data_IF_007629201482
#
_entry.id   IF_007629201482
#
_cell.length_a   1.000
_cell.length_b   1.000
_cell.length_c   1.000
_cell.angle_alpha   90.00
_cell.angle_beta   90.00
_cell.angle_gamma   90.00
#
_symmetry.space_group_name_H-M   'P 1'
#
loop_
_entity.id
_entity.type
_entity.pdbx_description
1 polymer ?
#
# COMPACT_ATOMS: atom_id res chain seq x y z
N UNK A 1 9.35 6.89 -60.88
CA UNK A 1 8.92 6.70 -59.83
C UNK A 1 10.43 7.22 -58.71
N UNK A 2 9.17 8.44 -58.16
CA UNK A 2 10.71 9.98 -57.11
C UNK A 2 10.11 10.13 -57.12
N UNK A 3 8.90 10.41 -56.59
CA UNK A 3 8.14 11.45 -55.74
C UNK A 3 7.25 11.36 -55.18
N UNK A 4 7.05 10.06 -54.17
CA UNK A 4 6.35 9.91 -52.86
C UNK A 4 7.12 10.07 -51.79
N UNK A 5 8.57 10.16 -51.55
CA UNK A 5 9.24 9.99 -50.45
C UNK A 5 9.41 11.20 -49.64
N UNK A 6 9.27 12.47 -50.12
CA UNK A 6 9.36 13.96 -49.84
C UNK A 6 8.09 14.32 -48.46
N UNK A 7 6.55 14.07 -49.23
CA UNK A 7 6.01 14.06 -47.90
C UNK A 7 5.90 13.47 -46.71
N UNK A 8 6.20 12.55 -46.66
CA UNK A 8 6.00 11.86 -45.07
C UNK A 8 7.04 12.38 -43.99
N UNK A 9 8.42 12.92 -44.54
CA UNK A 9 9.12 13.65 -44.04
C UNK A 9 8.80 15.26 -43.28
N UNK A 10 8.14 15.56 -44.14
CA UNK A 10 7.20 16.91 -43.85
C UNK A 10 6.26 17.09 -42.86
N UNK A 11 5.61 15.68 -42.69
CA UNK A 11 4.16 15.86 -41.44
C UNK A 11 5.32 14.65 -40.69
N UNK A 12 5.80 14.23 -40.14
CA UNK A 12 7.31 13.50 -39.38
C UNK A 12 7.69 14.65 -38.18
N UNK A 13 8.35 15.97 -39.17
CA UNK A 13 9.16 17.02 -38.38
C UNK A 13 7.91 17.91 -37.79
N UNK A 14 6.37 18.13 -38.46
CA UNK A 14 5.32 18.99 -37.96
C UNK A 14 4.78 18.39 -36.99
N UNK A 15 4.82 17.30 -37.07
CA UNK A 15 4.85 16.84 -35.58
C UNK A 15 4.93 16.98 -34.30
N UNK A 16 6.78 16.66 -34.39
CA UNK A 16 7.48 16.87 -33.44
C UNK A 16 7.66 18.42 -33.02
N UNK A 17 7.64 19.17 -33.82
CA UNK A 17 7.35 20.53 -33.13
C UNK A 17 6.24 21.02 -32.34
N UNK A 18 5.47 20.61 -32.90
CA UNK A 18 3.81 20.56 -32.21
C UNK A 18 4.27 20.10 -30.27
N UNK A 19 4.93 18.82 -30.34
CA UNK A 19 5.01 18.50 -29.15
C UNK A 19 6.15 19.36 -28.49
N UNK A 20 7.09 19.67 -29.07
CA UNK A 20 8.21 21.17 -28.54
C UNK A 20 7.25 22.31 -27.56
N UNK A 21 6.23 22.80 -28.54
CA UNK A 21 5.84 24.12 -28.33
C UNK A 21 4.66 24.29 -26.92
N UNK A 22 4.67 22.78 -26.71
CA UNK A 22 4.05 22.30 -25.43
C UNK A 22 4.41 22.74 -23.89
N UNK A 23 6.16 22.49 -24.24
CA UNK A 23 6.71 22.10 -22.65
C UNK A 23 8.08 23.47 -22.61
N UNK A 24 7.75 24.52 -23.17
CA UNK A 24 8.44 25.60 -22.56
C UNK A 24 7.63 26.85 -21.85
N UNK A 25 7.34 26.27 -20.83
CA UNK A 25 7.28 26.93 -19.55
C UNK A 25 8.49 26.92 -18.47
N UNK A 26 9.48 26.06 -18.43
CA UNK A 26 10.32 26.24 -17.52
C UNK A 26 11.41 27.45 -17.98
N UNK A 27 11.31 28.86 -17.69
CA UNK A 27 11.95 30.12 -17.77
C UNK A 27 12.94 29.66 -16.80
N UNK A 28 14.24 29.73 -16.67
CA UNK A 28 15.06 30.27 -15.64
C UNK A 28 17.03 30.24 -16.34
N UNK A 29 17.75 30.32 -17.46
CA UNK A 29 18.51 30.54 -17.67
C UNK A 29 18.45 31.43 -18.98
N UNK A 30 18.11 31.98 -19.44
CA UNK A 30 18.62 33.16 -20.32
C UNK A 30 18.30 34.52 -19.84
N UNK A 31 18.85 35.22 -18.89
CA UNK A 31 19.29 36.65 -18.54
C UNK A 31 20.41 36.75 -18.34
N UNK A 32 21.70 36.39 -18.71
CA UNK A 32 23.08 36.51 -19.10
C UNK A 32 23.17 36.26 -20.35
N UNK A 33 22.96 36.70 -21.60
CA UNK A 33 23.46 36.13 -22.90
C UNK A 33 22.28 37.67 -23.97
N UNK A 34 22.24 38.68 -23.45
CA UNK A 34 21.75 39.30 -24.27
C UNK A 34 22.33 40.85 -24.21
N UNK A 35 23.74 40.83 -24.49
CA UNK A 35 24.03 41.91 -24.79
C UNK A 35 25.57 41.46 -25.74
N UNK A 36 25.56 42.03 -26.53
CA UNK A 36 26.89 41.90 -28.21
C UNK A 36 26.29 40.91 -29.49
N UNK A 37 25.21 41.33 -30.02
CA UNK A 37 24.86 41.12 -31.02
C UNK A 37 25.33 42.51 -32.34
N UNK A 38 26.28 42.69 -32.31
CA UNK A 38 26.67 43.77 -33.91
C UNK A 38 27.95 43.22 -34.01
N UNK A 39 27.86 42.53 -34.92
CA UNK A 39 28.74 42.53 -36.34
C UNK A 39 28.78 40.95 -37.17
N UNK A 40 28.13 41.06 -38.32
CA UNK A 40 28.75 40.19 -39.20
C UNK A 40 29.91 39.55 -38.91
N UNK A 41 29.62 37.65 -39.23
CA UNK A 41 30.34 36.62 -39.22
C UNK A 41 30.09 35.70 -40.53
N UNK A 42 30.81 35.73 -41.42
CA UNK A 42 30.92 34.73 -42.09
C UNK A 42 30.51 33.52 -42.08
N UNK A 43 29.72 32.52 -42.15
CA UNK A 43 30.15 31.02 -41.67
C UNK A 43 31.50 30.01 -42.56
N UNK A 44 32.34 30.58 -42.20
CA UNK A 44 33.25 29.35 -42.31
C UNK A 44 33.14 28.31 -42.06
N UNK A 45 33.77 27.35 -42.42
CA UNK A 45 33.08 25.70 -42.96
C UNK A 45 33.56 25.03 -41.34
N UNK A 46 34.56 25.84 -40.97
CA UNK A 46 34.40 25.21 -39.37
C UNK A 46 34.31 25.63 -38.27
N UNK A 47 32.79 26.24 -38.14
CA UNK A 47 31.90 26.75 -37.70
C UNK A 47 30.40 25.62 -37.69
N UNK A 48 30.11 25.05 -38.59
CA UNK A 48 29.36 23.54 -38.81
C UNK A 48 30.13 22.99 -38.34
N UNK A 49 31.58 22.76 -38.38
CA UNK A 49 31.71 21.20 -38.01
C UNK A 49 31.49 21.79 -35.81
N UNK A 50 31.66 22.62 -35.42
CA UNK A 50 32.03 22.77 -33.92
C UNK A 50 30.81 23.06 -33.83
N UNK A 51 29.47 23.24 -34.40
CA UNK A 51 28.32 23.17 -34.18
C UNK A 51 27.50 21.70 -34.16
N UNK A 52 27.89 20.79 -35.25
CA UNK A 52 27.76 19.39 -35.25
C UNK A 52 28.50 18.70 -34.24
N UNK A 53 29.88 19.09 -33.48
CA UNK A 53 30.46 18.08 -32.57
C UNK A 53 29.62 18.73 -31.06
N UNK A 54 29.09 20.06 -31.08
CA UNK A 54 28.39 20.16 -29.73
C UNK A 54 26.72 19.58 -29.86
N UNK A 55 26.36 19.76 -31.37
CA UNK A 55 25.36 18.91 -31.03
C UNK A 55 25.20 17.08 -30.91
N UNK A 56 26.19 16.19 -31.40
CA UNK A 56 26.41 15.01 -31.35
C UNK A 56 26.65 14.91 -29.62
N UNK A 57 27.62 15.97 -29.09
CA UNK A 57 27.94 15.98 -27.40
C UNK A 57 26.57 15.76 -26.14
N UNK A 58 25.93 16.33 -27.04
CA UNK A 58 24.12 17.04 -26.42
C UNK A 58 23.47 15.45 -26.91
N UNK A 59 23.87 15.02 -27.84
CA UNK A 59 23.36 13.49 -27.97
C UNK A 59 23.51 12.42 -27.31
N UNK A 60 24.88 12.55 -26.16
CA UNK A 60 25.60 11.65 -25.61
C UNK A 60 24.66 11.62 -23.86
N UNK A 61 23.72 12.51 -23.82
CA UNK A 61 22.75 12.10 -22.53
C UNK A 61 22.11 10.96 -22.47
N UNK A 62 22.74 9.34 -21.97
CA UNK A 62 21.87 8.44 -21.80
C UNK A 62 21.64 8.74 -20.55
N UNK A 63 20.10 8.87 -20.30
CA UNK A 63 19.21 8.53 -19.76
C UNK A 63 19.54 7.24 -19.22
N UNK A 64 19.46 7.89 -17.58
CA UNK A 64 19.46 5.97 -17.17
C UNK A 64 18.60 5.22 -17.44
N UNK A 65 19.03 3.66 -18.09
CA UNK A 65 18.39 2.90 -18.50
C UNK A 65 17.31 2.49 -17.81
N UNK A 66 16.77 2.94 -16.83
CA UNK A 66 16.24 2.51 -15.45
C UNK A 66 14.80 3.04 -16.09
N UNK A 67 14.56 3.76 -16.88
CA UNK A 67 12.81 4.33 -16.75
C UNK A 67 12.58 3.94 -18.37
N UNK A 68 12.55 3.50 -18.82
CA UNK A 68 12.52 2.86 -20.43
C UNK A 68 11.87 1.96 -20.42
N UNK A 69 12.29 0.42 -19.45
CA UNK A 69 11.67 -0.76 -20.43
C UNK A 69 10.67 -1.09 -19.46
N UNK A 70 9.79 -0.33 -18.75
CA UNK A 70 8.13 -1.52 -18.33
C UNK A 70 6.85 -0.64 -19.17
N UNK A 71 7.25 0.35 -20.11
CA UNK A 71 6.19 0.05 -20.94
C UNK A 71 5.32 -1.23 -21.93
N UNK A 72 5.89 -2.24 -21.59
CA UNK A 72 5.89 -3.35 -22.27
C UNK A 72 5.60 -4.39 -21.34
N UNK A 73 5.16 -4.40 -20.12
CA UNK A 73 4.91 -5.15 -19.43
C UNK A 73 3.61 -5.27 -18.53
N UNK A 74 2.54 -6.31 -19.21
CA UNK A 74 1.59 -6.47 -18.55
C UNK A 74 1.67 -7.22 -17.04
N UNK A 75 0.71 -6.14 -16.58
CA UNK A 75 0.46 -6.06 -15.30
C UNK A 75 -0.26 -7.22 -14.40
N UNK A 76 -0.85 -8.34 -15.67
CA UNK A 76 -2.05 -8.80 -15.43
C UNK A 76 -2.02 -10.46 -15.94
N UNK A 77 -2.57 -11.53 -15.53
CA UNK A 77 -2.86 -12.90 -16.10
C UNK A 77 -4.35 -12.95 -15.08
N UNK A 78 -5.16 -12.99 -16.55
CA UNK A 78 -6.43 -12.89 -16.57
C UNK A 78 -7.39 -11.85 -15.63
N UNK A 79 -7.62 -12.70 -14.52
CA UNK A 79 -8.69 -11.73 -13.63
C UNK A 79 -7.82 -11.12 -12.36
N UNK A 80 -6.72 -11.72 -12.28
CA UNK A 80 -5.43 -11.55 -11.14
C UNK A 80 -4.31 -10.48 -11.44
N UNK A 81 -4.47 -9.22 -10.59
CA UNK A 81 -3.22 -8.24 -11.21
C UNK A 81 -2.25 -8.53 -10.17
N UNK A 82 -1.25 -8.36 -10.78
CA UNK A 82 0.29 -8.91 -10.51
C UNK A 82 1.45 -7.46 -10.30
N UNK A 83 1.01 -7.38 -8.92
CA UNK A 83 2.14 -5.78 -8.83
C UNK A 83 3.56 -6.32 -8.95
N UNK A 84 4.48 -5.35 -9.46
CA UNK A 84 5.86 -5.33 -9.05
C UNK A 84 6.39 -5.39 -7.61
N UNK A 85 7.13 -6.20 -6.98
CA UNK A 85 8.48 -6.65 -7.58
C UNK A 85 7.59 -8.15 -8.37
N UNK A 86 6.85 -8.89 -8.15
CA UNK A 86 6.14 -9.83 -8.51
C UNK A 86 5.85 -9.33 -10.64
N UNK A 87 5.87 -10.26 -11.17
CA UNK A 87 6.07 -9.84 -12.77
C UNK A 87 5.90 -11.24 -13.64
N UNK A 88 5.32 -11.30 -14.81
CA UNK A 88 5.75 -11.56 -16.08
C UNK A 88 6.98 -12.34 -16.36
N UNK A 89 6.95 -13.27 -17.31
CA UNK A 89 8.27 -13.25 -18.23
C UNK A 89 9.42 -11.97 -18.20
N UNK A 90 10.62 -11.68 -18.03
CA UNK A 90 10.94 -10.10 -18.25
C UNK A 90 10.56 -8.89 -17.58
N UNK A 91 9.36 -9.40 -16.77
CA UNK A 91 9.11 -8.12 -16.06
C UNK A 91 9.00 -8.41 -14.29
N UNK A 92 9.81 -9.30 -13.71
CA UNK A 92 9.66 -9.43 -12.31
C UNK A 92 11.41 -8.30 -11.34
N UNK A 93 11.02 -8.56 -10.43
CA UNK A 93 12.55 -7.83 -9.68
C UNK A 93 13.30 -9.00 -9.75
N UNK A 94 13.16 -10.66 -9.88
CA UNK A 94 14.00 -11.68 -9.97
C UNK A 94 13.22 -12.91 -10.04
N UNK A 95 14.33 -13.99 -10.79
CA UNK A 95 13.53 -15.08 -11.04
C UNK A 95 12.66 -16.17 -10.04
N UNK A 96 12.59 -15.36 -8.77
CA UNK A 96 11.86 -15.91 -7.34
C UNK A 96 10.44 -15.35 -7.68
N UNK A 97 10.64 -14.23 -7.99
CA UNK A 97 9.05 -13.06 -7.74
C UNK A 97 8.40 -13.50 -9.70
N UNK A 98 8.75 -14.72 -10.51
CA UNK A 98 8.13 -14.50 -11.77
C UNK A 98 6.90 -15.42 -11.09
N UNK A 99 6.08 -14.71 -11.93
CA UNK A 99 4.27 -15.15 -12.49
C UNK A 99 4.35 -15.76 -13.90
N UNK A 100 3.88 -17.21 -13.67
CA UNK A 100 4.04 -17.79 -14.87
C UNK A 100 2.26 -17.61 -14.97
N UNK A 101 1.87 -16.91 -16.58
CA UNK A 101 0.74 -17.23 -16.61
C UNK A 101 0.28 -18.08 -17.56
N UNK A 102 -1.20 -18.79 -17.01
CA UNK A 102 -1.32 -20.20 -18.34
C UNK A 102 -2.46 -19.70 -18.56
N UNK A 103 -2.15 -20.16 -20.11
CA UNK A 103 -3.13 -19.36 -21.09
C UNK A 103 -3.98 -20.38 -21.24
N UNK A 104 -3.83 -21.90 -20.87
CA UNK A 104 -4.98 -23.04 -21.04
C UNK A 104 -6.06 -23.06 -20.27
N UNK A 105 -6.11 -22.27 -19.28
CA UNK A 105 -6.79 -22.28 -19.08
C UNK A 105 -8.27 -20.62 -18.97
N UNK A 106 -9.21 -20.60 -18.84
CA UNK A 106 -10.00 -20.00 -19.57
C UNK A 106 -10.80 -19.06 -18.25
N UNK A 107 -10.58 -17.68 -17.60
CA UNK A 107 -9.60 -16.56 -17.88
C UNK A 107 -8.52 -17.18 -17.42
N UNK A 108 -7.40 -16.82 -18.16
CA UNK A 108 -5.75 -17.54 -17.82
C UNK A 108 -5.38 -17.31 -16.03
N UNK A 109 -5.14 -18.46 -15.67
CA UNK A 109 -4.70 -18.76 -14.33
C UNK A 109 -3.20 -18.00 -14.09
N UNK A 110 -2.72 -17.01 -12.70
CA UNK A 110 -1.14 -17.31 -12.94
C UNK A 110 -0.78 -18.47 -11.64
N UNK A 111 0.12 -18.44 -11.96
CA UNK A 111 1.68 -19.75 -10.96
C UNK A 111 2.71 -19.12 -10.46
N UNK A 112 3.31 -19.24 -9.37
CA UNK A 112 4.27 -18.94 -8.73
C UNK A 112 5.56 -20.16 -9.72
N UNK A 113 6.39 -19.00 -10.15
CA UNK A 113 7.44 -19.21 -11.18
C UNK A 113 6.88 -20.47 -12.08
N UNK A 114 7.86 -21.35 -12.44
CA UNK A 114 7.40 -22.60 -13.17
C UNK A 114 6.82 -24.01 -12.50
N UNK A 115 6.14 -23.76 -11.67
CA UNK A 115 5.62 -24.39 -10.27
C UNK A 115 3.71 -24.63 -10.97
N UNK A 116 3.53 -25.83 -10.34
CA UNK A 116 1.96 -25.95 -10.24
C UNK A 116 0.98 -25.24 -8.98
N UNK A 117 2.14 -25.01 -8.46
CA UNK A 117 1.09 -23.62 -7.11
C UNK A 117 0.99 -22.31 -7.85
N UNK A 118 -0.95 -22.62 -7.79
CA UNK A 118 -1.49 -21.11 -8.13
C UNK A 118 -1.19 -20.21 -7.37
N UNK A 119 -1.48 -18.79 -7.49
CA UNK A 119 -1.21 -17.72 -6.93
C UNK A 119 -3.00 -17.51 -7.26
N UNK A 120 -3.14 -16.74 -5.57
CA UNK A 120 -4.81 -15.84 -6.02
C UNK A 120 -4.70 -14.40 -6.02
N UNK A 121 -3.49 -13.94 -4.82
CA UNK A 121 -3.86 -12.34 -4.61
C UNK A 121 -1.83 -12.53 -3.98
N UNK A 122 -1.75 -11.27 -4.64
CA UNK A 122 -0.17 -11.02 -3.89
C UNK A 122 -0.59 -9.23 -3.84
N UNK A 123 0.29 -9.23 -2.50
CA UNK A 123 0.09 -7.66 -1.75
C UNK A 123 1.31 -7.31 -1.65
N UNK A 124 1.23 -6.00 -1.77
CA UNK A 124 2.84 -4.88 -1.66
C UNK A 124 3.24 -5.18 0.45
N UNK A 125 2.36 -5.43 1.06
CA UNK A 125 2.48 -5.45 2.54
C UNK A 125 3.18 -6.79 2.71
N UNK A 126 3.17 -7.61 1.99
CA UNK A 126 3.96 -8.63 1.72
C UNK A 126 3.41 -10.14 1.80
N UNK A 127 2.36 -10.43 1.78
CA UNK A 127 1.53 -11.84 1.58
C UNK A 127 1.60 -12.11 -0.07
N UNK A 128 1.51 -12.87 -0.13
CA UNK A 128 1.52 -14.02 -1.25
C UNK A 128 0.52 -15.13 -0.91
N UNK A 129 -1.27 -14.86 -1.35
CA UNK A 129 -1.80 -15.83 -1.36
C UNK A 129 -1.60 -17.19 -2.78
N UNK A 130 -1.50 -18.16 -2.22
CA UNK A 130 -1.76 -19.56 -3.19
C UNK A 130 -2.48 -20.74 -2.61
N UNK A 131 -2.70 -21.20 -3.28
CA UNK A 131 -3.95 -22.54 -3.37
C UNK A 131 -2.77 -24.26 -3.35
N UNK A 132 -3.40 -24.68 -2.37
CA UNK A 132 -2.33 -26.39 -1.79
C UNK A 132 -3.89 -27.08 -1.58
N UNK A 133 -3.49 -28.95 -1.86
CA UNK A 133 -4.35 -29.73 -1.88
C UNK A 133 -3.63 -30.74 -1.11
N UNK A 134 -4.74 -31.55 -0.48
CA UNK A 134 -4.50 -32.21 0.77
C UNK A 134 -3.67 -33.01 0.60
N UNK A 135 -2.71 -33.63 1.79
CA UNK A 135 -2.45 -35.13 1.34
C UNK A 135 -3.40 -35.75 1.87
N UNK A 136 -3.35 -37.04 1.72
CA UNK A 136 -4.57 -38.21 1.85
C UNK A 136 -3.82 -39.48 2.04
N UNK A 137 -4.24 -40.24 2.37
CA UNK A 137 -4.49 -41.66 3.56
C UNK A 137 -5.47 -42.30 3.87
N UNK A 138 -6.31 -43.10 2.47
CA UNK A 138 -7.31 -43.89 2.26
C UNK A 138 -7.54 -44.80 2.25
N UNK A 139 -8.31 -45.84 3.35
CA UNK A 139 -8.24 -47.10 3.09
C UNK A 139 -9.80 -47.51 2.86
N UNK A 140 -9.67 -49.08 2.22
CA UNK A 140 -11.10 -49.50 2.45
C UNK A 140 -11.78 -50.36 3.88
N UNK A 141 -12.46 -50.90 3.84
CA UNK A 141 -13.53 -51.44 5.08
C UNK A 141 -12.46 -52.30 5.41
N UNK A 142 -11.63 -53.35 4.48
CA UNK A 142 -10.78 -54.10 5.09
C UNK A 142 -9.35 -54.07 5.31
N UNK A 143 -9.25 -52.26 5.90
CA UNK A 143 -8.28 -52.11 5.75
C UNK A 143 -6.91 -51.68 4.91
N UNK A 144 -7.29 -52.43 4.13
CA UNK A 144 -6.32 -52.34 2.66
C UNK A 144 -6.37 -50.68 1.82
N UNK A 145 -5.47 -50.13 2.09
CA UNK A 145 -4.65 -48.27 1.61
C UNK A 145 -5.20 -48.57 -0.27
N UNK A 146 -5.55 -47.37 -0.03
CA UNK A 146 -5.99 -47.14 -1.17
C UNK A 146 -5.23 -45.88 -2.16
N UNK A 147 -5.12 -46.21 -3.33
CA UNK A 147 -4.23 -45.32 -3.80
C UNK A 147 -4.57 -43.61 -3.71
N UNK A 148 -3.18 -42.73 -3.78
CA UNK A 148 -3.44 -41.67 -3.03
C UNK A 148 -2.01 -41.08 -2.74
N UNK A 149 -1.47 -39.63 -2.73
CA UNK A 149 -0.56 -38.78 -2.13
C UNK A 149 -0.70 -38.89 -0.74
N UNK A 150 -0.23 -39.34 -0.01
CA UNK A 150 -0.07 -39.62 1.50
C UNK A 150 0.73 -38.41 2.46
N UNK A 151 1.58 -37.84 1.34
CA UNK A 151 2.22 -37.01 1.04
C UNK A 151 2.51 -35.64 0.43
N UNK A 152 2.63 -34.44 0.74
CA UNK A 152 3.03 -33.20 -0.19
C UNK A 152 3.91 -32.69 0.25
N UNK A 153 5.11 -32.28 -0.59
CA UNK A 153 5.54 -31.16 -0.09
C UNK A 153 5.67 -29.89 -1.16
N UNK A 154 5.73 -28.93 -0.19
CA UNK A 154 5.88 -27.65 -0.54
C UNK A 154 7.37 -26.96 -0.45
N UNK A 155 8.02 -26.92 -1.83
CA UNK A 155 9.17 -26.32 -1.46
C UNK A 155 9.32 -24.75 -1.84
N UNK A 156 9.42 -23.88 -0.86
CA UNK A 156 9.48 -22.38 -1.03
C UNK A 156 11.07 -22.17 -1.17
N UNK A 157 11.14 -20.76 -2.54
CA UNK A 157 12.88 -20.35 -1.91
C UNK A 157 12.75 -19.44 -0.93
N UNK A 158 12.48 -18.28 -1.16
CA UNK A 158 12.41 -17.17 -0.82
C UNK A 158 11.24 -16.46 0.30
N UNK A 159 10.10 -17.77 0.13
CA UNK A 159 8.99 -17.68 0.55
C UNK A 159 9.07 -18.47 2.16
N UNK A 160 8.24 -17.73 3.63
CA UNK A 160 7.60 -18.52 4.40
C UNK A 160 6.42 -18.87 4.32
N UNK A 161 6.34 -19.72 5.16
CA UNK A 161 4.82 -19.77 5.69
C UNK A 161 4.14 -18.47 6.85
N UNK A 162 3.21 -18.07 6.70
CA UNK A 162 3.15 -16.98 7.43
C UNK A 162 2.29 -17.94 8.46
N UNK A 163 2.90 -17.61 9.35
CA UNK A 163 2.97 -17.66 10.99
C UNK A 163 1.02 -17.71 11.50
N UNK A 164 0.90 -16.28 11.43
CA UNK A 164 -0.32 -15.48 11.72
C UNK A 164 -1.47 -15.63 11.22
N UNK A 165 -1.64 -16.07 10.00
CA UNK A 165 -2.51 -16.57 8.86
C UNK A 165 -2.99 -17.92 8.47
N UNK A 166 -1.78 -18.74 8.97
CA UNK A 166 -2.18 -20.67 8.79
C UNK A 166 -2.01 -21.20 10.07
N UNK A 167 -2.90 -22.25 9.96
CA UNK A 167 -3.26 -23.40 10.88
C UNK A 167 -2.29 -24.86 10.15
N UNK A 168 -1.46 -25.85 10.46
CA UNK A 168 -1.39 -26.77 10.26
C UNK A 168 -2.55 -27.93 10.65
N UNK A 169 -3.50 -28.72 9.34
CA UNK A 169 -4.89 -29.26 9.54
C UNK A 169 -4.95 -30.67 9.28
N UNK A 170 -5.51 -31.23 10.47
CA UNK A 170 -5.45 -32.71 10.17
C UNK A 170 -7.26 -32.99 10.50
N UNK A 171 -7.98 -33.93 9.58
CA UNK A 171 -9.37 -34.10 9.24
C UNK A 171 -9.05 -35.73 9.08
N UNK A 172 -9.79 -36.10 10.25
CA UNK A 172 -10.03 -37.72 10.46
C UNK A 172 -10.60 -38.05 11.68
N UNK A 173 -10.72 -39.16 12.07
CA UNK A 173 -10.67 -39.98 13.17
C UNK A 173 -9.63 -41.18 13.26
N UNK A 174 -8.81 -41.83 13.70
CA UNK A 174 -7.88 -42.82 13.49
C UNK A 174 -6.71 -41.78 12.77
N UNK A 175 -6.25 -40.88 13.49
CA UNK A 175 -5.59 -39.90 12.03
C UNK A 175 -4.85 -39.40 12.62
N UNK A 176 -3.52 -39.22 12.31
CA UNK A 176 -2.29 -38.33 12.55
C UNK A 176 -1.68 -37.87 11.06
N UNK A 177 -0.90 -36.89 11.13
CA UNK A 177 -0.49 -36.14 10.38
C UNK A 177 1.15 -35.85 10.64
N UNK A 178 2.17 -35.26 10.15
CA UNK A 178 3.23 -34.65 10.54
C UNK A 178 3.59 -33.59 8.99
N UNK A 179 4.26 -32.31 9.54
CA UNK A 179 4.52 -31.01 9.27
C UNK A 179 5.95 -31.35 9.67
N UNK A 180 6.63 -31.22 8.49
CA UNK A 180 8.09 -31.67 8.24
C UNK A 180 8.45 -30.14 7.56
N UNK A 181 9.53 -29.43 7.81
CA UNK A 181 10.27 -28.38 7.10
C UNK A 181 11.92 -27.86 7.87
N UNK A 182 11.99 -26.98 7.08
CA UNK A 182 13.19 -26.04 7.84
C UNK A 182 13.29 -24.82 8.06
N UNK A 183 13.80 -24.13 8.69
CA UNK A 183 14.05 -23.03 9.78
C UNK A 183 15.18 -23.03 10.12
N UNK A 184 15.82 -22.08 10.05
CA UNK A 184 17.17 -21.47 10.39
C UNK A 184 18.55 -22.50 9.81
N UNK A 185 18.21 -22.98 8.98
CA UNK A 185 19.38 -24.34 8.24
C UNK A 185 19.06 -25.33 9.19
N UNK A 186 18.00 -26.02 10.22
CA UNK A 186 17.54 -26.88 11.15
C UNK A 186 16.36 -27.46 10.41
N UNK A 187 16.24 -28.79 11.07
CA UNK A 187 15.19 -29.31 10.81
C UNK A 187 13.82 -29.31 11.82
N UNK A 188 12.74 -29.02 10.99
CA UNK A 188 11.25 -28.74 12.09
C UNK A 188 10.33 -30.15 12.37
N UNK A 189 10.04 -30.44 13.11
CA UNK A 189 9.00 -31.55 12.87
C UNK A 189 8.03 -31.47 13.90
N UNK A 190 6.37 -31.03 13.26
CA UNK A 190 5.30 -31.25 14.50
C UNK A 190 4.82 -31.99 13.71
N UNK A 191 3.32 -32.08 15.07
CA UNK A 191 2.24 -33.00 14.48
C UNK A 191 1.09 -32.63 15.06
N UNK A 192 0.06 -33.26 14.44
CA UNK A 192 -1.55 -33.20 14.74
C UNK A 192 -2.00 -34.45 15.03
N UNK A 193 -2.76 -34.54 15.92
CA UNK A 193 -3.31 -36.27 16.05
C UNK A 193 -5.00 -35.64 16.04
N UNK A 194 -5.59 -36.79 15.47
CA UNK A 194 -7.15 -36.54 15.57
C UNK A 194 -7.97 -37.96 15.82
N UNK A 195 -8.31 -38.33 16.90
CA UNK A 195 -8.92 -39.42 17.79
C UNK A 195 -10.49 -39.43 17.90
N UNK A 196 -11.34 -40.40 17.14
CA UNK A 196 -12.59 -40.80 17.80
C UNK A 196 -13.29 -42.23 17.87
N UNK A 197 -14.07 -42.22 18.26
CA UNK A 197 -14.51 -43.84 18.17
C UNK A 197 -15.73 -43.86 17.66
N UNK A 198 -16.74 -42.90 17.96
CA UNK A 198 -17.94 -42.81 17.16
C UNK A 198 -18.31 -41.16 16.57
N UNK A 199 -19.54 -41.18 15.41
CA UNK A 199 -19.81 -39.84 14.61
C UNK A 199 -20.49 -38.79 15.40
N UNK A 200 -21.09 -39.64 16.72
CA UNK A 200 -22.02 -38.50 17.68
C UNK A 200 -20.87 -37.53 18.80
N UNK A 201 -19.62 -37.89 18.32
CA UNK A 201 -18.03 -37.04 19.13
C UNK A 201 -18.08 -36.38 18.59
N UNK A 202 -18.17 -36.04 17.27
CA UNK A 202 -17.23 -35.36 16.26
C UNK A 202 -18.53 -33.78 16.29
N UNK A 203 -18.00 -32.99 16.52
CA UNK A 203 -18.61 -31.36 16.65
C UNK A 203 -18.32 -30.99 15.39
N UNK A 204 -18.97 -29.89 14.67
CA UNK A 204 -19.03 -29.35 13.88
C UNK A 204 -17.63 -28.06 13.97
N UNK A 205 -17.31 -27.37 13.46
CA UNK A 205 -16.41 -25.95 13.79
C UNK A 205 -15.58 -26.21 15.00
N UNK A 206 -15.24 -27.66 15.72
CA UNK A 206 -14.47 -27.92 16.22
C UNK A 206 -13.02 -28.79 15.67
N UNK A 207 -12.32 -27.96 16.07
CA UNK A 207 -10.32 -28.63 15.49
C UNK A 207 -9.51 -28.98 16.98
N UNK A 208 -10.67 -30.10 18.19
CA UNK A 208 -9.21 -30.11 19.48
C UNK A 208 -8.79 -31.32 19.31
N UNK A 209 -9.31 -32.37 18.55
CA UNK A 209 -8.72 -33.66 18.55
C UNK A 209 -9.52 -34.62 18.49
N UNK A 210 -10.64 -34.19 18.31
CA UNK A 210 -11.94 -35.02 17.91
C UNK A 210 -12.31 -34.67 16.04
N UNK A 211 -12.51 -35.55 15.17
CA UNK A 211 -12.85 -35.45 13.69
C UNK A 211 -11.66 -34.43 13.27
N UNK A 212 -11.67 -33.52 13.94
CA UNK A 212 -10.31 -32.09 13.65
C UNK A 212 -9.49 -31.97 14.71
N UNK A 213 -7.96 -31.88 13.81
CA UNK A 213 -7.03 -30.99 14.82
C UNK A 213 -6.39 -30.16 14.28
N UNK A 214 -5.87 -29.17 14.81
CA UNK A 214 -5.18 -27.82 14.54
C UNK A 214 -4.28 -27.49 15.34
N UNK A 215 -2.75 -26.84 14.91
CA UNK A 215 -2.21 -26.20 15.79
C UNK A 215 -1.14 -25.31 14.68
N UNK A 216 -0.48 -24.28 15.71
CA UNK A 216 -0.15 -23.14 14.64
C UNK A 216 1.07 -23.53 14.13
N UNK A 217 1.74 -22.89 13.29
CA UNK A 217 3.08 -22.66 12.49
C UNK A 217 3.88 -22.12 13.23
N UNK A 218 5.19 -22.65 13.05
CA UNK A 218 6.39 -21.91 13.95
C UNK A 218 6.66 -20.30 12.70
N UNK A 219 6.93 -19.58 13.32
CA UNK A 219 8.01 -18.37 12.06
C UNK A 219 9.34 -19.01 11.08
N UNK A 220 9.52 -18.42 10.57
CA UNK A 220 10.77 -18.88 9.70
C UNK A 220 10.67 -20.49 8.64
N UNK A 221 9.17 -20.91 8.43
CA UNK A 221 9.38 -22.24 8.11
C UNK A 221 9.32 -21.85 6.87
N UNK A 222 9.97 -22.50 5.60
CA UNK A 222 10.34 -22.71 3.88
C UNK A 222 10.71 -23.51 3.20
N UNK A 223 10.33 -24.41 4.32
CA UNK A 223 10.05 -25.66 3.16
C UNK A 223 8.92 -26.73 4.29
N UNK A 224 7.64 -27.09 3.73
CA UNK A 224 7.00 -27.58 4.61
C UNK A 224 6.41 -29.42 3.51
N UNK A 225 6.48 -29.94 3.97
CA UNK A 225 6.23 -31.73 3.99
C UNK A 225 5.36 -32.05 4.51
N UNK A 226 4.13 -32.12 4.60
CA UNK A 226 2.95 -32.34 4.91
C UNK A 226 3.22 -34.14 5.00
N UNK A 227 2.41 -35.01 6.24
CA UNK A 227 2.35 -36.50 5.48
C UNK A 227 1.02 -36.85 6.80
N UNK A 228 0.28 -37.58 5.85
CA UNK A 228 -0.81 -38.42 6.04
C UNK A 228 -0.64 -39.46 6.66
N UNK A 229 -0.87 -40.13 8.14
CA UNK A 229 -1.49 -41.22 8.49
C UNK A 229 -2.29 -42.11 9.10
N UNK A 230 -2.45 -42.95 9.21
CA UNK A 230 -3.91 -43.24 10.12
C UNK A 230 -3.35 -44.43 10.83
N UNK A 231 -3.62 -44.55 12.85
CA UNK A 231 -2.84 -45.83 13.34
C UNK A 231 -3.38 -46.99 13.24
N UNK A 232 -4.85 -47.30 12.64
CA UNK A 232 -5.06 -48.89 12.78
C UNK A 232 -5.99 -48.77 11.10
N UNK A 233 -5.32 -48.35 10.29
CA UNK A 233 -6.25 -48.30 9.00
C UNK A 233 -7.02 -47.56 8.81
N UNK A 234 -7.76 -47.24 9.89
CA UNK A 234 -9.37 -46.75 9.65
C UNK A 234 -10.51 -47.98 9.75
N UNK A 235 -9.84 -49.10 10.25
CA UNK A 235 -10.84 -50.61 10.34
C UNK A 235 -11.70 -49.90 11.23
N UNK A 236 -11.75 -49.08 12.16
CA UNK A 236 -12.81 -49.21 13.60
C UNK A 236 -13.32 -48.50 12.91
N UNK A 237 -13.46 -47.29 11.91
CA UNK A 237 -14.38 -45.71 11.65
C UNK A 237 -14.71 -45.97 10.70
N UNK A 238 -14.20 -46.97 9.77
CA UNK A 238 -14.71 -46.78 7.90
C UNK A 238 -15.67 -46.77 7.63
N UNK A 239 -16.86 -46.73 8.22
CA UNK A 239 -18.52 -46.77 8.29
C UNK A 239 -18.30 -45.16 8.12
N UNK A 240 -18.31 -43.94 8.19
CA UNK A 240 -17.84 -42.56 8.72
C UNK A 240 -16.88 -41.84 8.04
N UNK A 241 -15.72 -42.40 8.32
CA UNK A 241 -14.64 -41.77 7.62
C UNK A 241 -13.38 -43.10 7.44
N UNK A 242 -13.13 -42.96 5.86
CA UNK A 242 -12.20 -44.03 5.23
C UNK A 242 -11.16 -43.36 5.07
N UNK A 243 -10.82 -41.78 5.21
CA UNK A 243 -8.99 -41.43 5.07
C UNK A 243 -8.59 -40.65 6.02
N UNK A 244 -7.28 -40.02 6.18
CA UNK A 244 -6.83 -38.99 6.79
C UNK A 244 -6.63 -38.03 5.75
N UNK A 245 -6.91 -37.16 6.19
CA UNK A 245 -6.52 -35.65 5.50
C UNK A 245 -5.38 -34.84 6.04
N UNK A 246 -4.48 -34.15 5.68
CA UNK A 246 -3.33 -32.94 6.12
C UNK A 246 -2.99 -32.24 5.03
N UNK A 247 -3.19 -30.74 5.68
CA UNK A 247 -2.93 -29.41 4.77
C UNK A 247 -2.29 -28.35 5.49
N UNK A 248 -1.94 -27.45 4.76
CA UNK A 248 -1.69 -26.04 5.53
C UNK A 248 -2.80 -25.03 4.90
N UNK A 249 -3.61 -24.11 6.03
CA UNK A 249 -4.94 -23.85 5.54
C UNK A 249 -4.86 -22.31 6.10
N UNK A 250 -5.32 -21.30 5.67
CA UNK A 250 -5.60 -20.03 6.28
C UNK A 250 -6.49 -19.89 7.39
N UNK A 251 -6.30 -19.59 8.21
CA UNK A 251 -7.14 -19.44 9.66
C UNK A 251 -8.52 -19.07 9.42
N UNK A 252 -8.84 -17.73 8.60
CA UNK A 252 -10.09 -17.29 8.10
C UNK A 252 -10.86 -17.62 7.65
N UNK A 253 -10.10 -18.95 6.04
CA UNK A 253 -10.91 -19.44 5.37
C UNK A 253 -11.23 -20.98 5.29
N UNK A 254 -11.21 -21.37 6.52
CA UNK A 254 -11.56 -22.74 7.00
C UNK A 254 -12.29 -23.02 8.36
N UNK A 255 -13.54 -23.50 8.00
CA UNK A 255 -14.21 -24.31 9.48
C UNK A 255 -14.82 -25.65 9.08
N UNK A 256 -14.49 -26.24 9.89
CA UNK A 256 -14.42 -27.96 10.06
C UNK A 256 -16.25 -28.39 9.84
N UNK A 257 -16.24 -28.87 9.19
CA UNK A 257 -17.34 -29.86 9.25
C UNK A 257 -17.21 -31.49 9.13
N UNK A 258 -17.97 -32.19 9.71
CA UNK A 258 -18.16 -33.56 9.80
C UNK A 258 -18.26 -33.88 8.23
N UNK A 259 -18.74 -33.48 7.42
CA UNK A 259 -18.70 -33.80 5.97
C UNK A 259 -17.50 -34.36 5.46
N UNK A 260 -16.72 -34.08 5.93
CA UNK A 260 -14.87 -33.59 5.60
C UNK A 260 -14.55 -35.27 5.73
N UNK A 261 -14.93 -35.98 6.77
CA UNK A 261 -14.79 -37.04 7.31
C UNK A 261 -15.49 -37.88 6.31
N UNK A 262 -16.12 -37.86 5.52
CA UNK A 262 -16.86 -38.89 4.74
C UNK A 262 -15.63 -38.56 3.26
N UNK A 263 -15.68 -37.70 2.40
CA UNK A 263 -14.73 -37.56 2.02
C UNK A 263 -14.77 -36.04 1.36
N UNK A 264 -13.35 -35.69 0.93
CA UNK A 264 -12.58 -34.70 0.60
C UNK A 264 -12.31 -34.65 -0.68
N UNK A 265 -12.96 -33.90 -2.27
CA UNK A 265 -12.66 -33.90 -3.25
C UNK A 265 -10.95 -34.04 -3.14
N UNK A 266 -10.57 -35.03 -4.56
CA UNK A 266 -8.81 -35.23 -4.59
C UNK A 266 -8.71 -33.16 -5.51
N UNK A 267 -9.46 -32.60 -6.08
CA UNK A 267 -9.08 -31.08 -5.98
C UNK A 267 -9.64 -30.69 -5.33
N UNK A 268 -9.95 -30.58 -4.08
CA UNK A 268 -10.21 -29.71 -3.19
C UNK A 268 -8.68 -28.48 -2.88
N UNK A 269 -9.15 -27.19 -3.12
CA UNK A 269 -8.09 -26.33 -3.07
C UNK A 269 -8.15 -25.77 -1.32
N UNK A 270 -7.23 -25.37 -1.02
CA UNK A 270 -7.13 -25.29 0.50
C UNK A 270 -6.24 -23.45 -0.04
N UNK A 271 -6.89 -22.54 0.60
CA UNK A 271 -5.97 -21.35 0.69
C UNK A 271 -5.04 -21.32 1.55
N UNK A 272 -3.80 -20.65 1.40
CA UNK A 272 -2.79 -20.69 2.17
C UNK A 272 -1.61 -19.44 2.14
N UNK A 273 -1.33 -18.58 2.68
CA UNK A 273 -0.88 -17.31 3.20
C UNK A 273 1.04 -17.66 2.98
N UNK A 274 1.52 -17.00 1.82
CA UNK A 274 2.93 -17.02 2.28
C UNK A 274 3.61 -15.33 2.92
N UNK A 275 4.55 -15.55 2.90
CA UNK A 275 5.15 -14.22 3.95
C UNK A 275 6.18 -14.18 2.70
N UNK A 276 6.29 -13.04 2.26
CA UNK A 276 7.78 -12.48 1.16
C UNK A 276 8.10 -11.68 1.34
N UNK A 277 9.51 -11.12 1.02
CA UNK A 277 10.71 -10.26 1.42
C UNK A 277 11.79 -9.90 0.37
N UNK A 278 12.26 -8.67 0.13
CA UNK A 278 13.79 -8.60 -0.98
C UNK A 278 14.78 -9.28 -0.10
N UNK A 279 15.42 -10.02 -0.71
CA UNK A 279 17.12 -10.34 -0.51
C UNK A 279 17.72 -8.85 0.34
N UNK A 280 18.78 -8.72 1.62
CA UNK A 280 19.36 -7.95 1.89
C UNK A 280 20.33 -7.68 0.90
N UNK A 281 21.12 -8.36 -0.71
CA UNK A 281 21.67 -7.85 -1.60
C UNK A 281 21.23 -6.94 -2.13
N UNK A 282 20.12 -6.54 -2.64
CA UNK A 282 19.48 -5.75 -3.45
C UNK A 282 19.30 -4.57 -3.11
N UNK A 283 20.25 -3.96 -2.55
CA UNK A 283 20.02 -2.40 -2.22
C UNK A 283 19.41 -1.15 -3.11
N UNK A 284 19.10 -1.38 -3.84
CA UNK A 284 17.94 -0.62 -5.03
C UNK A 284 16.35 -1.09 -5.50
N UNK A 285 16.30 -2.17 -4.75
CA UNK A 285 14.72 -2.38 -4.95
C UNK A 285 13.73 -1.53 -4.63
N UNK A 286 13.94 -0.46 -3.36
CA UNK A 286 13.13 0.28 -2.88
C UNK A 286 13.31 1.68 -4.27
N UNK A 287 12.53 2.46 -4.66
CA UNK A 287 12.52 3.32 -5.54
C UNK A 287 11.89 4.80 -5.12
N UNK A 288 12.23 5.74 -5.96
CA UNK A 288 11.47 7.45 -5.56
C UNK A 288 11.00 7.31 -4.81
N UNK A 289 10.82 8.21 -3.63
CA UNK A 289 9.63 8.61 -2.03
C UNK A 289 9.53 7.02 -1.65
N UNK A 290 10.51 6.15 -1.93
CA UNK A 290 9.82 5.15 -0.93
C UNK A 290 11.03 4.93 0.51
N UNK A 291 11.10 3.84 1.49
CA UNK A 291 12.01 3.37 2.22
C UNK A 291 11.67 2.02 2.44
N UNK A 292 13.38 1.51 3.04
CA UNK A 292 13.10 0.10 3.54
C UNK A 292 12.49 0.08 4.92
N UNK A 293 12.30 -0.78 4.86
CA UNK A 293 11.69 -1.48 6.45
C UNK A 293 12.12 -3.12 6.74
N UNK A 294 11.98 -3.60 7.83
CA UNK A 294 12.75 -4.79 8.28
C UNK A 294 10.51 -5.73 8.50
N UNK A 295 10.55 -6.48 7.97
CA UNK A 295 9.40 -6.89 7.90
C UNK A 295 9.45 -7.53 9.26
N UNK A 296 8.07 -7.48 10.13
CA UNK A 296 8.41 -8.33 11.47
C UNK A 296 8.71 -9.86 11.53
N UNK A 297 8.42 -10.44 12.46
CA UNK A 297 8.96 -11.96 12.50
C UNK A 297 10.73 -12.55 11.94
N UNK A 298 10.64 -13.76 11.54
CA UNK A 298 11.77 -14.36 11.42
C UNK A 298 11.65 -14.26 9.77
N UNK A 299 11.50 -13.44 8.96
CA UNK A 299 11.30 -13.63 7.36
C UNK A 299 12.64 -12.75 7.40
N UNK A 300 13.51 -13.66 6.22
CA UNK A 300 14.79 -13.04 5.88
C UNK A 300 14.83 -11.70 4.69
N UNK A 301 15.21 -10.72 4.84
CA UNK A 301 15.45 -9.61 4.03
C UNK A 301 14.66 -8.30 4.24
N UNK A 302 14.30 -7.67 3.58
CA UNK A 302 13.54 -6.43 3.63
C UNK A 302 12.58 -6.09 2.85
N UNK A 303 11.67 -4.92 2.92
CA UNK A 303 10.28 -4.61 2.04
C UNK A 303 10.65 -2.85 1.63
N UNK A 304 9.61 -2.26 1.25
CA UNK A 304 9.95 -1.17 0.72
C UNK A 304 8.33 -0.50 0.71
N UNK A 305 8.19 0.57 1.61
CA UNK A 305 7.02 1.22 1.75
C UNK A 305 7.36 2.88 1.61
N UNK A 306 5.87 3.23 0.50
CA UNK A 306 6.42 4.63 0.51
C UNK A 306 6.34 5.49 1.63
N UNK A 307 6.90 6.68 1.63
CA UNK A 307 7.54 7.61 2.68
C UNK A 307 5.90 8.35 2.99
N UNK A 308 6.03 8.89 4.35
CA UNK A 308 4.49 9.64 4.66
C UNK A 308 4.66 10.98 3.55
N UNK A 309 3.31 10.95 3.12
CA UNK A 309 2.84 12.05 1.78
C UNK A 309 2.73 11.14 0.39
N UNK A 310 3.36 9.76 0.46
CA UNK A 310 3.40 9.57 -0.96
C UNK A 310 2.63 7.83 -0.80
N UNK A 311 1.81 7.12 -2.01
CA UNK A 311 1.06 6.42 -2.59
C UNK A 311 1.88 5.50 -3.76
N UNK A 312 0.72 4.44 -3.72
CA UNK A 312 1.41 3.76 -5.13
C UNK A 312 2.38 2.48 -4.69
N UNK A 313 3.55 2.04 -5.59
CA UNK A 313 4.40 0.87 -5.59
C UNK A 313 5.29 1.41 -4.98
N UNK A 314 6.14 1.04 -4.05
CA UNK A 314 7.65 1.43 -3.81
C UNK A 314 8.27 1.10 -4.47
N UNK A 315 8.48 -0.30 -5.40
CA UNK A 315 9.07 -0.64 -6.05
C UNK A 315 9.37 -0.49 -7.71
N UNK A 316 8.54 0.66 -7.75
CA UNK A 316 8.50 1.06 -8.83
C UNK A 316 8.77 2.43 -8.83
N UNK A 317 7.87 3.59 -7.68
CA UNK A 317 8.41 4.76 -7.35
C UNK A 317 6.80 5.15 -6.71
N UNK A 318 7.20 5.73 -5.67
CA UNK A 318 5.85 6.23 -5.14
C UNK A 318 5.30 7.84 -5.94
N UNK A 319 3.99 8.09 -5.66
CA UNK A 319 3.29 9.38 -5.90
C UNK A 319 3.25 10.29 -4.88
N UNK A 320 3.25 11.41 -4.80
CA UNK A 320 2.56 12.27 -3.92
C UNK A 320 1.18 12.16 -4.03
N UNK A 321 0.61 11.97 -2.70
CA UNK A 321 -0.77 12.25 -2.37
C UNK A 321 -1.33 13.65 -2.69
N UNK A 322 -1.95 14.10 -3.33
CA UNK A 322 -3.11 15.31 -3.35
C UNK A 322 -4.00 15.34 -2.01
N UNK A 323 -3.30 15.57 -0.81
CA UNK A 323 -4.57 15.70 -0.16
C UNK A 323 -5.93 17.04 -0.37
N UNK A 324 -5.69 17.60 -1.56
CA UNK A 324 -6.76 18.46 -1.70
C UNK A 324 -7.49 17.64 -2.45
N UNK A 325 -7.71 16.50 -2.91
CA UNK A 325 -8.48 15.89 -3.86
C UNK A 325 -9.62 15.39 -3.32
N UNK A 326 -9.17 14.66 -1.92
CA UNK A 326 -10.14 14.11 -1.41
C UNK A 326 -10.61 14.98 -0.32
N UNK A 327 -11.46 14.08 0.94
CA UNK A 327 -11.65 14.74 1.99
C UNK A 327 -10.97 15.47 2.72
N UNK A 328 -10.64 17.04 2.27
CA UNK A 328 -9.95 17.81 2.88
C UNK A 328 -9.64 18.00 4.08
N UNK A 329 -8.78 18.30 5.20
CA UNK A 329 -8.41 18.56 6.48
C UNK A 329 -8.60 19.99 6.64
N UNK A 330 -8.73 20.72 5.10
CA UNK A 330 -8.60 22.02 5.64
C UNK A 330 -9.92 22.68 5.91
N UNK A 331 -10.17 23.55 6.59
CA UNK A 331 -11.34 24.52 6.97
C UNK A 331 -11.56 25.59 5.88
N UNK A 332 -10.92 25.67 5.07
CA UNK A 332 -11.44 26.74 3.69
C UNK A 332 -10.59 26.72 2.29
N UNK A 333 -9.25 26.89 2.21
CA UNK A 333 -8.35 26.83 0.83
C UNK A 333 -7.06 25.85 1.89
N UNK A 334 -6.95 24.80 0.23
CA UNK A 334 -6.25 24.30 0.36
C UNK A 334 -5.25 24.00 -0.65
N UNK A 335 -3.81 23.91 -0.49
CA UNK A 335 -2.57 23.81 -1.64
C UNK A 335 -2.24 22.60 -1.35
N UNK A 336 -2.05 21.83 -2.51
CA UNK A 336 -1.25 20.43 -2.19
C UNK A 336 0.52 21.52 -2.63
N UNK A 337 1.51 20.11 -1.67
CA UNK A 337 2.60 20.62 -1.90
C UNK A 337 3.44 18.96 -2.37
N UNK A 338 4.71 19.08 -2.62
CA UNK A 338 5.28 17.55 -2.71
C UNK A 338 5.26 17.04 -1.52
N UNK A 339 4.78 15.79 -1.20
CA UNK A 339 4.73 14.93 0.14
C UNK A 339 3.99 15.60 1.32
N UNK A 340 2.85 16.40 1.22
CA UNK A 340 2.26 17.26 2.14
C UNK A 340 1.62 18.38 1.48
N UNK A 341 0.48 19.05 2.45
CA UNK A 341 -0.56 19.64 1.98
C UNK A 341 -0.82 20.93 2.96
N UNK A 342 -0.69 22.40 2.40
CA UNK A 342 -0.79 23.29 3.21
C UNK A 342 -2.22 24.16 3.36
N UNK A 343 -2.97 24.21 4.19
CA UNK A 343 -3.80 24.92 4.44
C UNK A 343 -4.04 26.71 4.57
N UNK A 344 -4.91 27.32 4.04
CA UNK A 344 -4.35 28.96 4.64
C UNK A 344 -6.64 29.59 5.20
N UNK A 345 -6.30 30.28 5.63
CA UNK A 345 -7.36 31.18 6.30
C UNK A 345 -8.03 31.93 5.41
N UNK A 346 -9.23 32.51 4.93
CA UNK A 346 -9.85 33.44 4.31
C UNK A 346 -9.23 34.97 4.89
N UNK A 347 -9.72 35.51 3.56
CA UNK A 347 -9.23 36.90 4.42
C UNK A 347 -10.11 37.57 5.76
N UNK A 348 -9.56 37.97 6.20
CA UNK A 348 -9.84 38.29 7.52
C UNK A 348 -9.77 37.20 8.66
N UNK A 349 -9.43 36.49 8.27
CA UNK A 349 -8.93 35.02 9.59
C UNK A 349 -7.51 34.85 9.90
N UNK A 350 -6.94 34.65 11.18
CA UNK A 350 -5.41 33.56 11.15
C UNK A 350 -5.46 32.37 11.94
N UNK A 351 -4.48 31.37 11.31
CA UNK A 351 -4.55 29.96 12.00
C UNK A 351 -4.04 29.36 11.07
N UNK A 352 -3.74 27.75 11.16
CA UNK A 352 -3.12 27.20 10.61
C UNK A 352 -3.74 26.19 9.43
N UNK A 353 -5.68 26.87 9.36
CA UNK A 353 -6.57 26.48 8.60
C UNK A 353 -7.06 25.08 8.54
N UNK A 354 -6.57 24.25 9.30
CA UNK A 354 -6.66 22.97 9.45
C UNK A 354 -7.74 22.37 10.46
N UNK A 355 -8.40 21.64 9.81
CA UNK A 355 -10.08 21.02 10.94
C UNK A 355 -9.27 20.63 12.35
N UNK A 356 -8.14 19.49 12.20
CA UNK A 356 -7.07 18.93 13.22
C UNK A 356 -6.83 19.86 14.19
N UNK A 357 -6.63 21.19 13.99
CA UNK A 357 -5.72 21.97 14.52
C UNK A 357 -6.49 23.24 15.08
N UNK A 358 -6.02 24.63 14.57
CA UNK A 358 -6.23 25.65 15.28
C UNK A 358 -7.38 26.33 14.59
N UNK A 359 -7.24 25.63 13.01
CA UNK A 359 -8.31 26.31 12.26
C UNK A 359 -8.39 27.53 12.29
N UNK A 360 -9.36 28.16 11.43
CA UNK A 360 -9.28 29.58 11.54
C UNK A 360 -10.16 30.63 12.27
N UNK A 361 -9.15 31.63 12.98
CA UNK A 361 -9.93 32.66 13.71
C UNK A 361 -10.16 33.93 13.23
N UNK A 362 -11.47 34.43 13.30
CA UNK A 362 -11.31 35.81 12.73
C UNK A 362 -10.53 37.05 13.59
N UNK A 363 -9.62 38.00 12.71
CA UNK A 363 -9.17 38.61 12.71
C UNK A 363 -9.73 39.71 14.06
N UNK A 364 -9.20 40.39 14.90
CA UNK A 364 -10.32 40.98 15.81
C UNK A 364 -10.32 42.94 14.50
N UNK A 365 -11.10 43.40 14.40
CA UNK A 365 -11.41 44.13 13.54
C UNK A 365 -11.38 45.28 14.61
N UNK A 366 -10.99 46.33 14.79
CA UNK A 366 -11.02 47.07 15.44
C UNK A 366 -11.80 48.34 15.09
N UNK A 367 -13.16 47.58 15.47
CA UNK A 367 -14.39 49.01 15.52
C UNK A 367 -13.95 50.09 15.82
N UNK A 368 -13.67 50.89 15.22
CA UNK A 368 -13.29 52.48 16.04
C UNK A 368 -15.33 52.56 16.29
N UNK A 369 -15.10 52.48 17.33
CA UNK A 369 -16.82 53.25 17.80
C UNK A 369 -16.87 54.83 17.52
N UNK A 370 -16.97 55.64 16.50
CA UNK A 370 -17.08 56.52 16.45
C UNK A 370 -18.38 57.18 16.78
N UNK A 371 -18.37 57.59 18.17
CA UNK A 371 -19.53 58.14 19.12
C UNK A 371 -19.51 59.70 18.83
N UNK A 372 -20.52 60.21 17.83
CA UNK A 372 -20.96 61.28 17.09
C UNK A 372 -21.24 62.10 18.43
N UNK A 373 -20.61 62.98 19.35
CA UNK A 373 -21.53 63.42 20.63
C UNK A 373 -21.93 65.02 20.49
N UNK A 374 -22.83 65.26 20.19
CA UNK A 374 -23.70 66.34 19.78
C UNK A 374 -23.31 67.24 20.53
N UNK A 375 -22.73 68.49 20.54
CA UNK A 375 -21.87 69.79 21.55
C UNK A 375 -23.21 69.82 22.39
N UNK A 376 -24.53 69.86 22.48
CA UNK A 376 -25.54 70.93 23.08
C UNK A 376 -26.22 69.67 23.90
N UNK A 377 -25.60 68.67 24.18
CA UNK A 377 -26.19 67.72 25.11
C UNK A 377 -25.29 67.62 26.30
N UNK A 378 -24.00 68.03 26.37
CA UNK A 378 -23.01 67.91 26.92
C UNK A 378 -23.26 68.70 29.18
N UNK A 379 -24.18 69.36 29.05
CA UNK A 379 -24.54 70.07 30.12
C UNK A 379 -25.80 69.56 31.07
N UNK A 380 -25.59 68.44 31.32
CA UNK A 380 -26.70 67.62 32.49
C UNK A 380 -26.11 66.62 33.20
N UNK A 381 -25.01 65.90 32.85
CA UNK A 381 -24.88 64.85 34.03
C UNK A 381 -23.40 65.26 34.46
N UNK A 382 -22.66 66.61 34.98
CA UNK A 382 -21.37 66.92 35.46
C UNK A 382 -21.34 67.71 36.71
N UNK A 383 -22.84 68.09 36.95
CA UNK A 383 -23.61 68.88 38.21
C UNK A 383 -24.53 68.32 38.91
N UNK A 384 -24.08 67.64 40.18
CA UNK A 384 -24.70 67.35 41.61
C UNK A 384 -23.89 66.84 42.20
N UNK A 385 -23.78 68.00 43.47
CA UNK A 385 -22.61 67.44 44.93
C UNK A 385 -23.56 67.46 45.38
N UNK A 386 -23.76 66.40 46.99
CA UNK A 386 -24.52 66.20 47.92
C UNK A 386 -24.23 65.06 48.72
N UNK A 387 -23.04 65.24 49.82
CA UNK A 387 -22.77 64.92 50.67
C UNK A 387 -23.84 63.48 51.58
N UNK A 388 -22.86 62.06 52.03
CA UNK A 388 -22.28 61.66 52.81
C UNK A 388 -23.54 60.84 53.78
N UNK A 389 -22.91 59.79 54.31
CA UNK A 389 -23.53 58.88 55.26
C UNK A 389 -23.51 57.07 54.83
N UNK A 390 -22.64 56.21 55.19
CA UNK A 390 -23.36 54.93 55.75
C UNK A 390 -22.31 53.37 55.34
N UNK A 391 -22.10 52.88 56.22
CA UNK A 391 -21.30 51.50 56.41
C UNK A 391 -21.49 50.59 55.71
N UNK A 392 -21.08 49.53 55.04
CA UNK A 392 -21.35 47.95 55.08
C UNK A 392 -20.27 47.13 54.44
N UNK A 393 -19.48 46.36 54.28
CA UNK A 393 -19.13 45.14 53.85
C UNK A 393 -19.66 44.32 52.68
N UNK A 394 -18.58 44.44 51.56
CA UNK A 394 -18.21 42.90 51.35
C UNK A 394 -18.63 42.05 50.09
N UNK A 395 -18.01 41.80 48.75
CA UNK A 395 -18.05 40.67 47.76
C UNK A 395 -19.30 40.59 47.04
N UNK A 396 -18.82 41.13 45.61
CA UNK A 396 -19.83 41.23 44.21
C UNK A 396 -18.67 40.51 43.37
N UNK A 397 -18.66 39.35 42.50
CA UNK A 397 -18.01 39.07 41.07
C UNK A 397 -19.08 38.69 40.38
N UNK A 398 -19.26 39.03 39.54
CA UNK A 398 -20.04 39.50 38.04
C UNK A 398 -19.35 40.34 37.22
N UNK A 399 -19.48 39.32 35.87
CA UNK A 399 -18.44 39.90 35.15
C UNK A 399 -18.72 41.70 34.33
N UNK A 400 -17.68 42.44 34.57
CA UNK A 400 -17.96 43.97 33.97
C UNK A 400 -16.88 44.07 32.42
N UNK A 401 -17.74 43.92 31.15
CA UNK A 401 -16.70 43.94 30.27
C UNK A 401 -15.86 45.39 29.87
N UNK A 402 -14.48 45.07 30.35
CA UNK A 402 -13.22 46.25 29.96
C UNK A 402 -13.98 46.53 28.45
N UNK A 403 -14.51 47.52 27.91
CA UNK A 403 -13.99 47.60 26.34
C UNK A 403 -13.91 49.18 26.35
N UNK A 404 -13.45 50.42 26.98
CA UNK A 404 -13.15 51.79 26.29
C UNK A 404 -11.81 51.98 26.82
N UNK A 405 -10.49 51.46 26.22
CA UNK A 405 -9.78 52.12 26.01
C UNK A 405 -8.76 52.68 24.53
N UNK A 406 -9.40 52.85 23.68
CA UNK A 406 -9.48 53.18 22.03
C UNK A 406 -10.20 54.06 21.88
N UNK A 407 -10.87 55.37 22.11
CA UNK A 407 -11.58 56.16 21.45
C UNK A 407 -10.72 57.53 21.09
N UNK A 408 -10.86 57.63 19.36
CA UNK A 408 -10.24 58.85 19.14
C UNK A 408 -11.41 59.86 19.00
N UNK A 409 -11.22 60.88 19.92
CA UNK A 409 -12.21 61.91 19.85
C UNK A 409 -11.81 63.08 19.00
N UNK A 410 -12.80 63.20 17.47
CA UNK A 410 -12.49 64.59 16.42
C UNK A 410 -13.97 65.73 17.18
N UNK A 411 -13.47 66.81 17.43
CA UNK A 411 -13.98 67.88 17.21
C UNK A 411 -14.66 68.38 15.96
N UNK A 412 -15.44 68.60 15.39
CA UNK A 412 -16.32 69.18 14.44
C UNK A 412 -16.88 70.72 14.20
N UNK A 413 -15.69 71.18 14.16
CA UNK A 413 -15.76 72.95 13.98
C UNK A 413 -17.30 73.20 13.72
N UNK A 414 -17.89 74.27 13.99
CA UNK A 414 -19.35 74.75 13.50
C UNK A 414 -19.53 75.40 12.02
N UNK A 415 -19.92 74.59 11.29
CA UNK A 415 -20.41 75.18 10.17
C UNK A 415 -21.58 76.07 10.22
N UNK A 416 -21.29 77.09 11.68
CA UNK A 416 -22.00 78.07 11.88
C UNK A 416 -23.02 77.70 13.63
#
# INVERSE_FOLDING_TARGET
MATNATDELGNYIKLHLTVYKKNCELALIWKSFKENCSSSWRLDTMGFLALLMVVVLLSAIEAPAAAQDRLHCSDRCGNSTIPYPFGLDGCNLSPEFLITCNDSFNPPLPFLRKSNIKVKNITLDGKLEIVTIAARDCYNQSGARQPGFRRRILTLSNFTISKSQNKFTVIGCDSYAYLQGFRDGKLYSSGCMSVCAEREFVDDNSCSGSGCCQIEIPDGLYRANVTAYSFNNHTNVSDFNPCTYAFIVEDSKFNFSFKYLQNISNTAEFPMVLDWAIEDNNTHACKDHAQSYQPPGNISGYRCECKAGYQGNPYVGCQDINECENENECTDKCTNTDGNYTCSCPKGYHGDGRKDGQGCTPNQLSLVKITLVNPEETEYLLGEKSNDFGHGDDSTASAGYDSMKNNLILSVGDGR
#
